data_IF_507379960909
#
_entry.id   IF_507379960909
#
_cell.length_a   1.000
_cell.length_b   1.000
_cell.length_c   1.000
_cell.angle_alpha   90.00
_cell.angle_beta   90.00
_cell.angle_gamma   90.00
#
_symmetry.space_group_name_H-M   'P 1'
#
loop_
_entity.id
_entity.type
_entity.pdbx_description
1 polymer ?
#
# COMPACT_ATOMS: atom_id res chain seq x y z
N UNK A 1 12.46 -14.22 7.16
CA UNK A 1 11.13 -13.77 7.58
C UNK A 1 10.35 -13.30 6.54
N UNK A 2 9.40 -13.60 6.02
CA UNK A 2 8.38 -13.30 4.88
C UNK A 2 8.26 -11.88 5.23
N UNK A 3 7.76 -11.20 4.63
CA UNK A 3 6.97 -9.61 4.50
C UNK A 3 5.99 -9.76 5.29
N UNK A 4 5.14 -10.52 5.25
CA UNK A 4 3.80 -11.12 5.26
C UNK A 4 3.71 -11.29 6.49
N UNK A 5 5.17 -12.24 6.90
CA UNK A 5 5.51 -13.10 8.42
C UNK A 5 5.15 -11.64 9.69
N UNK A 6 6.02 -10.76 9.27
CA UNK A 6 6.46 -9.26 10.04
C UNK A 6 5.08 -8.14 9.65
N UNK A 7 4.11 -8.52 8.82
CA UNK A 7 2.94 -7.60 8.66
C UNK A 7 1.78 -8.60 9.74
N UNK A 8 1.62 -9.53 9.80
CA UNK A 8 0.59 -10.77 9.90
C UNK A 8 0.66 -10.19 11.27
N UNK A 9 -0.23 -9.69 11.66
CA UNK A 9 -0.59 -9.67 13.38
C UNK A 9 -1.53 -11.07 13.83
N UNK A 10 -2.25 -11.86 13.18
CA UNK A 10 -2.82 -12.80 12.79
C UNK A 10 -2.25 -14.28 12.61
N UNK A 11 -2.07 -15.55 12.85
CA UNK A 11 -1.44 -16.77 12.00
C UNK A 11 -2.46 -16.67 10.33
N UNK A 12 -2.09 -16.49 9.51
CA UNK A 12 -2.66 -16.08 8.34
C UNK A 12 -3.20 -17.98 7.88
N UNK A 13 -2.61 -18.63 8.88
CA UNK A 13 -2.87 -20.24 8.50
C UNK A 13 -4.45 -20.30 9.34
N UNK A 14 -4.80 -19.56 10.20
CA UNK A 14 -6.15 -19.80 10.42
C UNK A 14 -7.48 -19.09 9.53
N UNK A 15 -7.24 -18.37 8.55
CA UNK A 15 -7.56 -17.80 7.31
C UNK A 15 -8.32 -18.27 6.43
N UNK A 16 -9.59 -18.23 6.36
CA UNK A 16 -10.38 -19.15 4.84
C UNK A 16 -9.63 -18.74 3.94
N UNK A 17 -8.56 -19.76 3.19
CA UNK A 17 -7.36 -19.29 1.99
C UNK A 17 -8.80 -18.98 0.52
N UNK A 18 -9.95 -19.84 1.03
CA UNK A 18 -10.93 -19.39 -0.49
C UNK A 18 -11.95 -17.92 0.00
N UNK A 19 -12.18 -17.64 1.34
CA UNK A 19 -13.38 -17.00 1.45
C UNK A 19 -13.10 -15.20 1.84
N UNK A 20 -12.34 -14.29 0.89
CA UNK A 20 -11.93 -13.91 0.96
C UNK A 20 -10.51 -13.05 0.44
N UNK A 21 -9.58 -11.76 0.44
CA UNK A 21 -8.52 -11.04 -0.15
C UNK A 21 -7.56 -10.95 1.16
N UNK A 22 -6.29 -10.65 1.27
CA UNK A 22 -5.49 -9.81 1.88
C UNK A 22 -5.20 -8.09 1.39
N UNK A 23 -5.60 -7.83 2.64
CA UNK A 23 -5.28 -5.94 2.43
C UNK A 23 -4.15 -5.54 3.17
N UNK A 24 -3.07 -4.69 2.38
CA UNK A 24 -1.99 -4.11 3.04
C UNK A 24 -2.43 -2.19 3.28
N UNK A 25 -2.61 -1.99 4.25
CA UNK A 25 -3.09 -0.94 4.37
C UNK A 25 -1.61 -0.14 5.20
N UNK A 26 -1.27 0.88 4.90
CA UNK A 26 -0.22 1.49 5.51
C UNK A 26 -0.62 2.88 5.71
N UNK A 27 -0.06 3.27 7.36
CA UNK A 27 -0.36 4.39 7.93
C UNK A 27 0.64 5.24 8.41
N UNK A 28 0.72 6.54 8.33
CA UNK A 28 1.72 7.42 9.30
C UNK A 28 1.20 7.78 10.89
N UNK A 29 2.03 7.39 11.49
CA UNK A 29 1.47 8.09 13.55
C UNK A 29 2.39 9.21 13.78
N UNK A 30 2.36 10.02 14.55
CA UNK A 30 3.66 10.35 15.91
C UNK A 30 4.12 8.97 16.78
N UNK A 31 5.47 9.02 16.89
CA UNK A 31 5.95 7.97 17.81
C UNK A 31 5.17 8.06 19.04
N UNK A 32 4.78 7.25 19.88
CA UNK A 32 4.03 6.91 21.34
C UNK A 32 5.12 7.72 22.17
N UNK A 33 4.88 8.51 22.41
CA UNK A 33 5.66 9.52 23.83
C UNK A 33 6.43 10.71 23.51
N UNK A 34 6.23 11.25 21.92
CA UNK A 34 6.98 12.07 21.48
C UNK A 34 6.16 13.14 21.66
N UNK A 35 6.65 14.18 22.66
CA UNK A 35 5.25 15.97 22.97
C UNK A 35 5.27 16.80 21.48
N UNK A 36 6.24 16.55 20.61
CA UNK A 36 5.76 16.98 18.96
C UNK A 36 5.07 16.16 18.39
N UNK A 37 3.65 17.12 17.92
CA UNK A 37 3.01 15.91 16.79
C UNK A 37 3.60 16.11 15.84
N UNK A 38 4.35 16.70 14.93
CA UNK A 38 5.22 17.17 14.14
C UNK A 38 6.47 15.98 13.34
N UNK A 39 6.92 15.54 14.46
CA UNK A 39 7.92 14.94 14.45
C UNK A 39 8.99 14.48 15.97
N UNK A 40 9.81 12.95 15.53
CA UNK A 40 9.44 12.17 14.41
C UNK A 40 8.33 11.23 14.24
N UNK A 41 7.75 10.62 13.91
CA UNK A 41 6.59 9.92 13.28
C UNK A 41 7.19 7.83 12.81
N UNK A 42 6.51 6.70 12.64
CA UNK A 42 6.80 5.99 12.12
C UNK A 42 5.54 5.58 11.70
N UNK A 43 6.02 5.00 10.44
CA UNK A 43 5.34 4.18 8.79
C UNK A 43 5.42 2.92 9.45
N UNK A 44 3.63 2.56 9.64
CA UNK A 44 3.20 1.20 10.21
C UNK A 44 2.51 0.30 8.96
N UNK A 45 2.63 -0.37 8.53
CA UNK A 45 1.58 -1.28 7.50
C UNK A 45 1.21 -2.36 8.64
N UNK A 46 -0.32 -2.85 7.99
CA UNK A 46 -1.03 -3.89 8.76
C UNK A 46 -1.74 -4.49 7.22
N UNK A 47 -1.39 -5.76 7.59
CA UNK A 47 -2.04 -6.85 6.96
C UNK A 47 -3.17 -7.25 7.87
N UNK A 48 -4.42 -6.76 6.57
CA UNK A 48 -5.68 -7.22 7.36
C UNK A 48 -6.37 -7.90 5.83
N UNK A 49 -7.27 -9.19 6.48
CA UNK A 49 -8.02 -10.32 5.96
C UNK A 49 -9.53 -9.36 5.67
N UNK A 50 -10.27 -9.33 4.28
CA UNK A 50 -10.94 -8.93 3.78
C UNK A 50 -11.97 -10.32 3.32
N UNK A 51 -12.79 -10.81 3.98
CA UNK A 51 -13.98 -11.63 3.65
C UNK A 51 -14.58 -10.73 2.09
N UNK A 52 -14.76 -12.53 1.36
CA UNK A 52 -15.68 -11.74 -0.27
C UNK A 52 -16.21 -13.31 -0.65
N UNK A 53 -17.56 -12.70 -0.70
CA UNK A 53 -17.98 -14.07 -1.28
C UNK A 53 -17.59 -14.52 -2.68
N UNK A 54 -17.95 -15.39 -3.40
CA UNK A 54 -17.86 -16.40 -4.77
C UNK A 54 -17.96 -15.22 -5.70
N UNK A 55 -19.65 -14.88 -5.36
CA UNK A 55 -20.40 -13.91 -6.61
C UNK A 55 -20.60 -12.33 -6.22
N UNK A 56 -20.08 -11.74 -5.29
CA UNK A 56 -19.23 -10.23 -5.17
C UNK A 56 -18.05 -10.27 -6.11
N UNK A 57 -18.05 -9.23 -6.74
CA UNK A 57 -17.24 -8.28 -7.47
C UNK A 57 -16.01 -8.61 -6.71
N UNK A 58 -14.90 -9.00 -7.54
CA UNK A 58 -13.63 -9.14 -7.00
C UNK A 58 -12.42 -7.74 -6.77
N UNK A 59 -12.45 -7.33 -5.24
CA UNK A 59 -11.69 -6.28 -5.01
C UNK A 59 -10.51 -6.27 -5.38
N UNK A 60 -9.90 -6.44 -5.89
CA UNK A 60 -8.76 -6.63 -6.87
C UNK A 60 -8.78 -5.47 -7.84
N UNK A 61 -10.04 -5.11 -8.45
CA UNK A 61 -10.06 -4.06 -9.28
C UNK A 61 -10.67 -5.00 -10.76
N UNK A 62 -10.60 -5.97 -11.10
CA UNK A 62 -10.64 -6.88 -11.85
C UNK A 62 -12.00 -6.86 -12.97
N UNK A 63 -13.27 -6.18 -11.98
CA UNK A 63 -14.67 -6.31 -12.74
C UNK A 63 -15.13 -7.58 -12.59
N UNK A 64 -14.67 -8.66 -12.53
CA UNK A 64 -14.88 -10.02 -12.02
C UNK A 64 -15.81 -10.58 -11.12
N UNK A 65 -16.23 -11.45 -11.11
CA UNK A 65 -16.73 -11.69 -9.78
C UNK A 65 -15.67 -12.55 -9.10
N UNK A 66 -15.25 -12.39 -7.35
CA UNK A 66 -14.21 -12.76 -6.81
C UNK A 66 -13.94 -14.72 -7.32
N UNK A 67 -15.36 -15.40 -7.35
CA UNK A 67 -14.89 -16.77 -7.56
C UNK A 67 -14.51 -16.89 -8.96
N UNK A 68 -14.77 -16.26 -10.01
CA UNK A 68 -14.18 -16.53 -11.45
C UNK A 68 -12.47 -15.41 -11.35
N UNK A 69 -12.14 -15.32 -10.25
CA UNK A 69 -10.79 -14.30 -10.53
C UNK A 69 -9.83 -14.68 -9.36
N UNK A 70 -9.91 -13.81 -7.73
CA UNK A 70 -9.00 -14.27 -7.02
C UNK A 70 -9.13 -15.55 -6.35
N UNK A 71 -10.06 -15.93 -5.87
CA UNK A 71 -10.72 -16.99 -5.46
C UNK A 71 -9.84 -18.73 -5.87
N UNK A 72 -9.98 -18.76 -7.17
CA UNK A 72 -9.46 -19.88 -7.45
C UNK A 72 -7.65 -20.15 -7.45
N UNK A 73 -7.29 -19.28 -7.53
CA UNK A 73 -5.41 -19.00 -7.51
C UNK A 73 -5.14 -19.61 -6.10
N UNK A 74 -4.20 -20.49 -6.35
CA UNK A 74 -3.34 -21.11 -5.52
C UNK A 74 -2.46 -20.29 -4.06
N UNK A 75 -2.17 -18.74 -4.87
CA UNK A 75 -1.89 -17.75 -3.70
C UNK A 75 -2.58 -16.44 -3.51
N UNK A 76 -2.93 -16.34 -2.57
CA UNK A 76 -3.17 -14.72 -2.32
C UNK A 76 -2.53 -13.53 -3.44
N UNK A 77 -3.39 -12.96 -3.59
CA UNK A 77 -2.87 -11.19 -4.15
C UNK A 77 -3.45 -10.38 -3.35
N UNK A 78 -2.28 -9.90 -2.88
CA UNK A 78 -2.88 -8.69 -2.20
C UNK A 78 -3.24 -7.61 -2.60
N UNK A 79 -4.25 -6.76 -1.92
CA UNK A 79 -4.95 -5.49 -2.14
C UNK A 79 -4.31 -4.05 -1.46
N UNK A 80 -4.70 -3.18 -1.93
CA UNK A 80 -4.39 -1.55 -0.75
C UNK A 80 -5.19 -0.79 -1.28
N UNK A 81 -6.23 0.20 -0.27
CA UNK A 81 -7.04 1.03 -0.40
C UNK A 81 -6.68 2.01 -1.75
N UNK A 82 -7.60 2.54 -2.37
CA UNK A 82 -7.46 3.55 -3.66
C UNK A 82 -7.34 4.68 -3.08
N UNK A 83 -6.57 5.46 -3.39
CA UNK A 83 -6.45 6.84 -2.43
C UNK A 83 -8.06 7.53 -2.38
N UNK A 84 -9.15 7.64 -3.19
CA UNK A 84 -10.48 8.07 -2.81
C UNK A 84 -11.16 7.41 -1.41
N UNK A 85 -10.51 6.20 -1.06
CA UNK A 85 -11.10 5.54 -0.37
C UNK A 85 -12.16 4.30 -0.60
N UNK A 86 -12.41 4.79 -2.00
CA UNK A 86 -13.84 3.72 -2.84
C UNK A 86 -12.98 2.29 -3.04
N UNK A 87 -12.96 1.28 -2.46
CA UNK A 87 -12.30 0.25 -2.67
C UNK A 87 -10.84 0.19 -2.45
N UNK A 88 -10.91 -0.95 -3.58
CA UNK A 88 -9.57 -1.19 -3.77
C UNK A 88 -8.54 -1.37 -4.80
N UNK A 89 -7.40 -1.57 -5.30
CA UNK A 89 -6.73 -1.93 -6.20
C UNK A 89 -5.67 -3.37 -5.84
N UNK A 90 -5.35 -4.06 -6.76
CA UNK A 90 -4.28 -4.91 -6.92
C UNK A 90 -3.13 -4.14 -6.12
N UNK A 91 -2.07 -4.87 -4.97
CA UNK A 91 -0.65 -4.66 -4.93
C UNK A 91 0.15 -4.83 -5.84
N UNK A 92 0.65 -3.82 -6.40
CA UNK A 92 1.39 -3.44 -7.46
C UNK A 92 2.82 -2.67 -7.01
N UNK A 93 3.97 -3.07 -6.17
CA UNK A 93 4.83 -1.71 -5.66
C UNK A 93 5.49 -0.97 -6.88
N UNK A 94 5.63 -0.15 -7.38
CA UNK A 94 6.26 0.53 -8.23
C UNK A 94 6.88 2.11 -7.60
N UNK A 95 8.42 2.23 -8.13
CA UNK A 95 8.68 3.66 -8.20
C UNK A 95 8.88 4.36 -9.41
N UNK A 96 8.16 5.60 -9.47
CA UNK A 96 8.35 6.57 -10.06
C UNK A 96 9.93 7.75 -10.35
N UNK A 97 10.80 7.94 -11.30
CA UNK A 97 12.10 8.13 -11.02
C UNK A 97 11.98 9.60 -11.96
N UNK A 98 12.67 10.60 -11.21
CA UNK A 98 12.62 11.92 -12.06
C UNK A 98 14.14 12.47 -11.74
N UNK A 99 14.87 12.83 -13.21
CA UNK A 99 16.28 13.04 -12.76
C UNK A 99 16.60 14.93 -13.18
N UNK A 100 17.41 15.19 -12.72
CA UNK A 100 17.78 16.95 -12.91
C UNK A 100 16.37 17.98 -13.15
N UNK A 101 15.84 17.32 -11.96
CA UNK A 101 14.61 18.34 -11.75
C UNK A 101 15.35 19.82 -10.97
N UNK A 102 14.30 20.78 -11.47
CA UNK A 102 13.89 22.18 -10.52
C UNK A 102 13.86 21.56 -9.00
N UNK A 103 15.14 21.29 -8.05
CA UNK A 103 14.24 20.52 -6.76
C UNK A 103 14.21 21.82 -6.01
N UNK A 104 14.12 23.02 -6.19
CA UNK A 104 13.75 23.95 -5.34
C UNK A 104 12.16 24.63 -5.61
N UNK A 105 12.24 24.62 -6.64
CA UNK A 105 10.66 24.50 -7.31
C UNK A 105 9.67 23.02 -6.78
N UNK A 106 10.52 22.41 -7.02
CA UNK A 106 9.55 21.19 -6.51
C UNK A 106 9.39 21.11 -5.22
N UNK A 107 10.31 21.27 -4.24
CA UNK A 107 10.26 21.50 -2.95
C UNK A 107 9.40 21.90 -2.41
N UNK A 108 9.57 23.35 -3.11
CA UNK A 108 8.38 24.58 -2.93
C UNK A 108 7.40 24.11 -3.17
N UNK A 109 6.54 23.35 -4.12
CA UNK A 109 5.40 22.88 -4.38
C UNK A 109 5.58 21.71 -3.62
N UNK A 110 6.12 21.02 -3.31
CA UNK A 110 5.45 19.79 -2.52
C UNK A 110 4.92 20.12 -0.90
N UNK A 111 5.72 21.36 -0.30
CA UNK A 111 5.82 22.04 0.93
C UNK A 111 4.43 22.18 1.02
N UNK A 112 3.99 23.03 0.24
CA UNK A 112 2.79 23.79 0.67
C UNK A 112 1.32 23.11 -0.36
N UNK A 113 1.75 21.98 -1.12
CA UNK A 113 0.06 20.83 -0.70
C UNK A 113 -0.54 20.34 -0.08
N UNK A 114 -1.62 20.91 0.39
CA UNK A 114 -2.20 20.00 1.70
C UNK A 114 -2.61 18.79 1.58
N UNK A 115 -2.39 17.84 0.82
CA UNK A 115 -2.49 16.71 0.72
C UNK A 115 -1.41 15.75 1.05
N UNK A 116 -0.29 16.68 0.65
CA UNK A 116 1.09 16.27 1.53
C UNK A 116 1.40 16.54 3.01
N UNK A 117 1.85 15.42 3.48
CA UNK A 117 2.94 15.71 4.87
C UNK A 117 4.13 15.46 4.62
N UNK A 118 4.99 16.56 4.76
CA UNK A 118 6.05 16.07 5.04
C UNK A 118 6.88 15.88 6.61
N UNK A 119 7.41 14.93 6.19
CA UNK A 119 7.74 13.60 7.62
C UNK A 119 9.67 13.49 8.11
N UNK A 120 9.98 14.29 6.86
CA UNK A 120 11.55 14.77 7.72
C UNK A 120 11.67 15.86 6.20
N UNK A 121 12.99 16.74 6.93
CA UNK A 121 13.46 18.01 5.89
C UNK A 121 14.43 18.24 6.18
N UNK A 122 15.60 17.54 5.52
CA UNK A 122 17.04 17.67 5.90
C UNK A 122 17.72 18.15 5.05
N UNK A 123 19.15 19.14 5.22
CA UNK A 123 19.75 19.35 3.86
C UNK A 123 20.03 18.29 2.94
N UNK A 124 19.87 17.03 3.07
CA UNK A 124 20.54 15.51 2.28
C UNK A 124 18.98 15.32 1.81
N UNK A 125 17.56 15.13 2.10
CA UNK A 125 16.88 15.15 1.05
C UNK A 125 15.63 15.79 2.26
N UNK A 126 14.75 15.60 1.54
CA UNK A 126 13.11 15.98 1.82
C UNK A 126 12.02 15.06 1.84
N UNK A 127 11.36 14.34 2.38
CA UNK A 127 10.44 13.29 2.27
C UNK A 127 8.78 13.86 2.27
N UNK A 128 7.74 13.21 1.81
CA UNK A 128 6.47 13.75 1.56
C UNK A 128 6.02 12.32 1.88
N UNK A 129 5.04 12.30 2.70
CA UNK A 129 3.73 11.12 2.57
C UNK A 129 2.45 11.55 1.98
N UNK A 130 1.92 11.12 0.83
CA UNK A 130 0.73 11.46 0.50
C UNK A 130 -0.72 10.62 1.04
N UNK A 131 -0.68 11.25 1.89
CA UNK A 131 -2.50 11.16 2.55
C UNK A 131 -3.86 11.17 2.10
N UNK A 132 -3.86 11.64 0.86
CA UNK A 132 -5.14 11.78 0.04
C UNK A 132 -5.52 12.82 -0.09
N UNK A 133 -7.13 13.11 -0.51
CA UNK A 133 -7.37 14.38 -0.34
C UNK A 133 -9.13 13.70 -0.48
N UNK A 134 -9.68 13.94 1.08
CA UNK A 134 -8.87 14.80 2.46
C UNK A 134 -8.09 13.76 2.77
N UNK A 135 -7.31 14.31 3.67
CA UNK A 135 -6.73 12.78 4.78
C UNK A 135 -7.46 12.35 5.85
N UNK A 136 -7.05 11.06 5.95
CA UNK A 136 -8.41 10.42 6.67
C UNK A 136 -7.49 9.58 7.23
N UNK A 137 -7.95 10.05 8.55
CA UNK A 137 -7.75 9.40 9.98
C UNK A 137 -8.38 7.85 10.47
N UNK A 138 -7.56 7.20 10.66
CA UNK A 138 -7.86 5.90 11.75
C UNK A 138 -7.52 5.34 13.10
N UNK A 139 -7.84 6.43 13.96
CA UNK A 139 -7.22 6.04 15.37
C UNK A 139 -7.73 4.59 15.70
N UNK A 140 -6.56 3.60 16.38
CA UNK A 140 -5.15 4.06 17.06
C UNK A 140 -4.26 4.19 15.67
N UNK A 141 -4.67 3.66 14.80
CA UNK A 141 -3.55 3.15 13.60
C UNK A 141 -2.67 4.66 12.99
N UNK A 142 -3.22 6.02 13.06
CA UNK A 142 -3.07 7.22 12.42
C UNK A 142 -3.66 7.62 10.99
N UNK A 143 -3.00 8.09 10.15
CA UNK A 143 -3.08 8.60 9.00
C UNK A 143 -2.71 7.67 7.61
N UNK A 144 -3.84 7.21 6.69
CA UNK A 144 -3.46 6.40 5.73
C UNK A 144 -2.75 7.07 4.75
N UNK A 145 -1.65 6.26 4.29
CA UNK A 145 -0.58 6.83 3.51
C UNK A 145 -0.52 5.89 2.15
N UNK A 146 -0.84 6.98 0.74
CA UNK A 146 -0.95 6.10 -0.27
C UNK A 146 0.15 5.55 -1.70
N UNK A 147 1.15 6.94 -1.13
CA UNK A 147 2.14 7.19 -1.53
C UNK A 147 3.36 8.11 -1.08
N UNK A 148 4.16 7.80 -1.42
CA UNK A 148 6.03 8.84 -1.01
C UNK A 148 6.55 9.97 -1.93
N UNK A 149 7.00 10.63 -1.69
CA UNK A 149 7.77 11.23 -2.47
C UNK A 149 9.15 12.09 -1.62
N UNK A 150 10.04 11.13 -2.58
CA UNK A 150 11.51 11.70 -1.85
C UNK A 150 12.60 12.69 -3.12
N UNK A 151 12.62 13.89 -2.23
CA UNK A 151 13.77 14.57 -2.86
C UNK A 151 15.05 15.03 -2.30
N UNK A 152 15.85 13.88 -3.09
CA UNK A 152 17.33 13.54 -3.21
C UNK A 152 18.87 15.29 -3.46
N UNK A 153 19.49 14.71 -2.63
CA UNK A 153 20.35 15.58 -3.07
C UNK A 153 20.65 15.96 -4.14
N UNK A 154 21.19 15.16 -5.26
CA UNK A 154 21.45 15.26 -6.40
C UNK A 154 20.25 15.22 -7.50
N UNK A 155 19.48 16.39 -6.73
CA UNK A 155 18.23 16.57 -7.77
C UNK A 155 17.10 15.80 -8.22
N UNK A 156 17.18 14.22 -7.56
CA UNK A 156 16.37 13.30 -8.05
C UNK A 156 15.16 13.30 -7.46
N UNK A 157 14.02 13.23 -7.88
CA UNK A 157 12.78 13.01 -7.18
C UNK A 157 12.14 11.30 -7.14
N UNK A 158 12.24 10.38 -6.14
CA UNK A 158 11.67 9.59 -6.43
C UNK A 158 10.08 9.30 -6.15
N UNK A 159 8.85 8.41 -6.71
CA UNK A 159 7.39 8.75 -6.27
C UNK A 159 7.69 6.84 -5.67
N UNK A 160 6.85 7.33 -4.67
CA UNK A 160 6.76 5.46 -4.47
C UNK A 160 4.90 5.06 -4.72
N UNK A 161 4.67 4.06 -4.88
CA UNK A 161 2.81 3.83 -4.93
C UNK A 161 3.00 2.23 -5.01
N UNK A 162 1.50 2.05 -4.06
CA UNK A 162 1.19 0.11 -4.06
C UNK A 162 0.65 -0.58 -4.63
N UNK A 163 -0.33 0.53 -6.43
CA UNK A 163 -0.70 -0.13 -6.86
C UNK A 163 -0.55 1.27 -8.68
N UNK A 164 -1.26 0.76 -9.63
CA UNK A 164 -1.28 1.59 -10.72
C UNK A 164 -2.18 2.86 -10.39
N UNK A 165 -3.69 2.50 -9.60
CA UNK A 165 -4.31 3.69 -9.46
C UNK A 165 -3.55 4.72 -8.54
N UNK A 166 -2.81 4.43 -7.39
CA UNK A 166 -1.79 5.19 -6.37
C UNK A 166 -0.73 5.76 -7.44
N UNK A 167 -0.28 5.33 -8.08
CA UNK A 167 0.80 5.93 -9.05
C UNK A 167 0.10 7.04 -9.91
N UNK A 168 -0.56 6.66 -10.63
CA UNK A 168 -0.81 7.67 -11.27
C UNK A 168 -1.94 8.95 -10.97
N UNK A 169 -2.44 8.88 -9.66
CA UNK A 169 -2.65 10.04 -8.50
C UNK A 169 -1.37 11.18 -8.20
N UNK A 170 -0.04 9.64 -8.41
CA UNK A 170 0.77 10.88 -7.36
C UNK A 170 1.00 11.41 -8.87
N UNK A 171 1.68 10.92 -9.74
CA UNK A 171 2.01 11.11 -11.25
C UNK A 171 1.21 12.07 -11.41
N UNK A 172 -0.15 12.79 -11.47
CA UNK A 172 -1.06 13.67 -11.68
C UNK A 172 -1.04 14.33 -10.54
N UNK A 173 -0.73 14.28 -9.11
CA UNK A 173 -0.23 15.59 -8.42
C UNK A 173 1.23 16.56 -8.99
N UNK A 174 1.78 15.58 -9.86
CA UNK A 174 3.05 16.27 -10.33
C UNK A 174 3.15 17.27 -11.49
N UNK A 175 1.59 16.52 -12.47
CA UNK A 175 1.73 17.13 -13.34
C UNK A 175 2.02 18.70 -13.64
N UNK A 176 1.87 19.40 -13.33
CA UNK A 176 1.73 20.67 -13.15
C UNK A 176 2.71 21.35 -13.22
N UNK A 177 4.20 20.54 -12.80
CA UNK A 177 5.34 20.87 -12.53
C UNK A 177 5.87 20.90 -13.88
N UNK A 178 5.46 19.42 -14.88
CA UNK A 178 6.10 19.39 -16.30
C UNK A 178 7.55 18.86 -16.37
N UNK A 179 7.82 18.12 -15.07
CA UNK A 179 9.14 16.82 -14.67
C UNK A 179 9.24 16.07 -15.76
N UNK A 180 8.42 15.75 -17.26
CA UNK A 180 9.16 14.87 -18.07
C UNK A 180 8.29 13.75 -18.11
N UNK A 181 9.29 12.60 -18.47
CA UNK A 181 8.54 11.48 -18.33
C UNK A 181 9.57 10.82 -17.93
N UNK A 182 8.89 10.20 -16.34
CA UNK A 182 9.61 9.61 -15.09
C UNK A 182 10.22 8.14 -15.68
N UNK A 183 11.32 7.41 -15.08
CA UNK A 183 11.76 5.81 -15.27
C UNK A 183 10.96 5.55 -14.44
N UNK A 184 9.52 4.74 -14.57
CA UNK A 184 9.11 3.72 -13.73
C UNK A 184 10.06 2.42 -13.98
N UNK A 185 9.71 1.59 -12.73
CA UNK A 185 10.38 0.35 -12.07
C UNK A 185 9.14 -0.19 -11.20
N UNK A 186 8.82 -1.43 -11.89
CA UNK A 186 7.90 -2.29 -10.60
C UNK A 186 8.64 -3.30 -9.86
N UNK A 187 8.25 -3.11 -8.86
CA UNK A 187 9.37 -4.28 -7.87
C UNK A 187 8.54 -5.42 -7.48
N UNK A 188 9.26 -6.42 -7.58
CA UNK A 188 8.79 -7.33 -7.78
C UNK A 188 8.31 -7.83 -5.97
N UNK A 189 7.00 -8.55 -6.17
CA UNK A 189 5.87 -8.57 -4.97
C UNK A 189 6.03 -10.22 -4.79
N UNK A 190 6.44 -10.63 -3.84
CA UNK A 190 6.27 -11.46 -3.38
C UNK A 190 4.69 -12.53 -3.39
N UNK A 191 4.08 -13.84 -4.09
CA UNK A 191 3.42 -15.00 -3.79
C UNK A 191 3.37 -15.08 -2.90
N UNK A 192 2.04 -14.96 -1.76
CA UNK A 192 2.10 -15.50 -0.73
C UNK A 192 1.20 -16.55 -0.98
N UNK A 193 1.13 -17.77 -0.93
CA UNK A 193 0.66 -19.06 -1.08
C UNK A 193 -0.61 -19.67 -0.21
N UNK A 194 -1.62 -19.78 -0.73
CA UNK A 194 -2.71 -19.95 0.10
C UNK A 194 -2.45 -21.52 1.38
N UNK A 195 -2.44 -21.77 2.39
CA UNK A 195 -2.85 -22.90 3.16
C UNK A 195 -3.35 -23.66 2.27
N UNK A 196 -3.14 -24.40 1.62
CA UNK A 196 -3.64 -26.17 1.38
C UNK A 196 -4.34 -26.19 2.02
N UNK A 197 -5.90 -26.40 2.12
CA UNK A 197 -7.17 -27.53 2.32
C UNK A 197 -6.84 -28.59 2.75
N UNK A 198 -6.61 -28.63 4.81
CA UNK A 198 -6.34 -29.74 5.31
C UNK A 198 -7.54 -30.79 5.32
N UNK A 199 -7.40 -31.77 4.22
CA UNK A 199 -8.61 -32.65 4.50
C UNK A 199 -9.11 -32.86 5.45
N UNK A 200 -10.70 -32.86 5.67
CA UNK A 200 -11.49 -33.55 6.52
C UNK A 200 -10.31 -34.84 7.38
N UNK A 201 -9.48 -34.85 8.41
CA UNK A 201 -9.33 -36.25 9.06
C UNK A 201 -10.69 -37.15 9.00
N UNK A 202 -10.87 -37.72 7.94
CA UNK A 202 -11.91 -38.90 7.91
C UNK A 202 -12.04 -39.68 9.20
N UNK A 203 -12.33 -40.05 9.64
CA UNK A 203 -12.67 -40.30 10.67
C UNK A 203 -12.63 -41.87 10.43
N UNK A 204 -11.55 -42.56 10.60
CA UNK A 204 -11.48 -43.68 10.41
C UNK A 204 -12.52 -44.73 11.70
N UNK A 205 -13.76 -44.72 10.81
CA UNK A 205 -14.90 -45.83 11.23
C UNK A 205 -13.96 -47.21 11.38
N UNK A 206 -13.73 -47.87 12.79
CA UNK A 206 -13.11 -49.24 12.95
C UNK A 206 -14.77 -49.76 12.65
N UNK A 207 -15.00 -49.94 11.71
CA UNK A 207 -15.52 -51.31 11.20
C UNK A 207 -15.26 -52.82 11.95
N UNK A 208 -15.70 -53.34 13.18
CA UNK A 208 -15.65 -54.27 13.43
C UNK A 208 -14.46 -55.20 14.37
#
# INVERSE_FOLDING_TARGET
>A
MDIFDALAGHDLRSLDPSGGVLVITTYWRPRSGDPNPEQPGEKHSILSYLPTDADELCPCGSGNSFGACCQPLPYWRPICPNPDIQGYSLMHPQSARFTTIPANVVYAFLQDDERLYCVEDTSQRAFWTYWGDPAFDTPPYGTLCFGDLELQEDNTLFVSGLSDARMEVLLDLLSPLKLGTPKIQRDAFPRLEKPGRKRPKGNRRRTR
#
